data_IF_173664160034
#
_entry.id   IF_173664160034
#
_cell.length_a   1.000
_cell.length_b   1.000
_cell.length_c   1.000
_cell.angle_alpha   90.00
_cell.angle_beta   90.00
_cell.angle_gamma   90.00
#
_symmetry.space_group_name_H-M   'P 1'
#
loop_
_entity.id
_entity.type
_entity.pdbx_description
1 polymer ?
#
# COMPACT_ATOMS: atom_id res chain seq x y z
N UNK A 1 -1.44 7.77 18.37
CA UNK A 1 -0.97 7.59 16.94
C UNK A 1 -1.11 6.20 16.69
N UNK A 2 -1.32 4.96 15.66
CA UNK A 2 -1.93 3.67 15.10
C UNK A 2 -0.70 3.06 15.20
N UNK A 3 0.44 3.39 14.55
CA UNK A 3 1.71 2.69 14.65
C UNK A 3 2.94 3.15 15.66
N UNK A 4 3.03 4.26 16.29
CA UNK A 4 3.98 4.61 17.01
C UNK A 4 5.23 5.20 16.24
N UNK A 5 5.70 6.27 16.59
CA UNK A 5 6.58 7.70 16.05
C UNK A 5 7.46 6.83 15.12
N UNK A 6 8.67 5.99 15.83
CA UNK A 6 9.68 4.86 15.71
C UNK A 6 9.00 4.25 14.17
N UNK A 7 7.84 4.16 13.78
CA UNK A 7 7.05 3.46 12.63
C UNK A 7 7.44 4.45 11.48
N UNK A 8 6.98 5.87 11.98
CA UNK A 8 6.59 6.84 11.12
C UNK A 8 7.65 7.14 10.36
N UNK A 9 8.81 7.30 11.20
CA UNK A 9 10.49 7.42 10.20
C UNK A 9 10.92 7.03 9.40
N UNK A 10 10.33 5.52 9.05
CA UNK A 10 10.65 4.49 8.38
C UNK A 10 9.46 4.36 7.02
N UNK A 11 8.95 5.13 7.04
CA UNK A 11 7.64 5.35 6.18
C UNK A 11 8.15 6.34 4.78
N UNK A 12 8.21 5.53 3.81
CA UNK A 12 8.10 6.20 2.55
C UNK A 12 6.79 6.86 2.29
N UNK A 13 6.78 8.19 1.17
CA UNK A 13 5.55 8.15 0.29
C UNK A 13 6.18 7.99 -0.83
N UNK A 14 4.60 7.55 -1.28
CA UNK A 14 4.26 7.13 -2.19
C UNK A 14 3.30 8.15 -3.48
N UNK A 15 3.49 8.41 -4.84
CA UNK A 15 2.42 8.94 -5.48
C UNK A 15 2.52 8.46 -6.75
N UNK A 16 1.45 8.47 -7.69
CA UNK A 16 1.61 8.05 -9.08
C UNK A 16 0.29 8.48 -9.43
N UNK A 17 0.41 8.72 -10.73
CA UNK A 17 -0.74 9.20 -11.20
C UNK A 17 -0.46 8.88 -12.84
N UNK A 18 -1.76 8.47 -12.92
CA UNK A 18 -2.08 8.11 -14.63
C UNK A 18 -3.45 8.71 -15.37
N UNK A 19 -3.61 9.01 -16.58
CA UNK A 19 -4.56 9.86 -16.65
C UNK A 19 -5.72 9.49 -15.70
N UNK A 20 -6.51 8.22 -15.40
CA UNK A 20 -7.81 7.96 -14.99
C UNK A 20 -7.70 7.50 -13.70
N UNK A 21 -6.30 7.46 -13.02
CA UNK A 21 -5.83 6.77 -11.76
C UNK A 21 -4.86 7.34 -10.90
N UNK A 22 -5.14 8.25 -9.61
CA UNK A 22 -4.35 8.84 -8.65
C UNK A 22 -4.12 7.52 -7.83
N UNK A 23 -3.03 7.35 -7.33
CA UNK A 23 -2.35 6.79 -6.57
C UNK A 23 -1.87 7.36 -5.63
N UNK A 24 -1.81 7.62 -4.19
CA UNK A 24 -1.04 8.31 -3.53
C UNK A 24 -1.31 7.50 -1.83
N UNK A 25 0.01 7.14 -0.85
CA UNK A 25 -0.26 7.05 0.28
C UNK A 25 1.60 6.86 0.95
N UNK A 26 1.66 5.86 1.62
CA UNK A 26 3.01 5.68 2.37
C UNK A 26 3.12 4.23 2.78
N UNK A 27 4.08 3.54 2.29
CA UNK A 27 4.71 2.68 2.46
C UNK A 27 6.19 2.11 3.41
N UNK A 28 6.34 1.04 4.04
CA UNK A 28 7.38 1.29 4.79
C UNK A 28 8.50 0.90 4.16
N UNK A 29 9.90 1.28 4.73
CA UNK A 29 10.98 1.01 4.20
C UNK A 29 11.29 -0.91 3.86
N UNK A 30 11.85 -1.79 3.36
CA UNK A 30 12.05 -3.06 3.12
C UNK A 30 12.85 -3.07 4.20
N UNK A 31 13.14 -2.80 5.31
CA UNK A 31 13.77 -2.95 6.44
C UNK A 31 12.94 -2.80 7.82
N UNK A 32 11.50 -2.58 7.44
CA UNK A 32 10.83 -2.48 8.41
C UNK A 32 9.08 -3.42 7.61
N UNK A 33 8.94 -4.25 8.41
CA UNK A 33 8.35 -5.33 7.58
C UNK A 33 7.35 -6.17 9.09
N UNK A 34 6.24 -6.72 8.25
CA UNK A 34 5.53 -7.46 9.70
C UNK A 34 5.58 -9.07 9.06
N UNK A 35 5.00 -9.90 9.63
CA UNK A 35 4.62 -11.22 9.23
C UNK A 35 3.45 -11.35 8.81
N UNK A 36 2.34 -10.50 8.70
CA UNK A 36 1.34 -10.56 8.65
C UNK A 36 1.20 -9.17 7.72
N UNK A 37 0.39 -9.75 6.00
CA UNK A 37 -0.38 -8.80 4.62
C UNK A 37 -1.51 -7.82 5.24
N UNK A 38 -1.87 -8.46 6.84
CA UNK A 38 -3.11 -7.20 7.28
C UNK A 38 -2.95 -5.80 6.99
N UNK A 39 -1.71 -5.28 7.51
CA UNK A 39 -0.77 -4.34 7.92
C UNK A 39 -0.58 -3.37 6.01
N UNK A 40 -1.21 -4.16 5.55
CA UNK A 40 -1.46 -3.16 4.16
C UNK A 40 -2.38 -2.77 3.68
N UNK A 41 -3.07 -1.65 3.99
CA UNK A 41 -4.57 -0.92 3.79
C UNK A 41 -4.24 -0.21 2.38
N UNK A 42 -5.48 -0.96 1.43
CA UNK A 42 -5.82 -0.20 0.53
C UNK A 42 -7.30 0.30 0.41
N UNK A 43 -6.87 1.47 0.19
CA UNK A 43 -8.11 2.50 0.11
C UNK A 43 -8.49 3.07 -1.48
N UNK A 44 -9.94 2.38 -1.97
CA UNK A 44 -10.34 3.05 -3.33
C UNK A 44 -11.52 3.94 -3.36
N UNK A 45 -11.44 4.85 -3.67
CA UNK A 45 -12.53 6.02 -3.42
C UNK A 45 -13.10 6.37 -1.96
N UNK A 46 -12.11 6.49 -1.07
CA UNK A 46 -12.58 6.66 0.96
C UNK A 46 -12.76 5.16 1.11
N UNK A 47 -12.81 3.73 -0.08
CA UNK A 47 -13.28 2.71 1.05
C UNK A 47 -12.76 2.20 1.16
N UNK A 48 -12.55 1.29 2.19
CA UNK A 48 -11.31 -0.22 2.84
C UNK A 48 -11.88 -1.24 1.67
N UNK A 49 -10.62 -1.62 1.11
CA UNK A 49 -10.75 -2.73 0.22
C UNK A 49 -9.72 -3.72 0.75
N UNK A 50 -10.17 -4.94 0.25
CA UNK A 50 -9.38 -6.06 0.56
C UNK A 50 -9.41 -6.91 -0.63
N UNK A 51 -8.50 -6.24 -1.61
CA UNK A 51 -8.25 -7.16 -2.92
C UNK A 51 -6.84 -7.66 -3.27
N UNK A 52 -6.75 -9.13 -3.64
CA UNK A 52 -5.52 -10.05 -3.63
C UNK A 52 -4.79 -9.50 -4.73
N UNK A 53 -5.22 -9.08 -5.90
CA UNK A 53 -4.06 -8.53 -6.55
C UNK A 53 -3.77 -7.49 -6.58
N UNK A 54 -4.32 -6.52 -5.93
CA UNK A 54 -3.65 -5.13 -5.41
C UNK A 54 -2.84 -4.98 -4.41
N UNK A 55 -3.07 -6.23 -3.42
CA UNK A 55 -2.00 -6.59 -2.44
C UNK A 55 -0.47 -6.99 -3.23
N UNK A 56 -0.78 -8.16 -4.06
CA UNK A 56 0.47 -8.50 -4.67
C UNK A 56 1.18 -7.79 -5.55
N UNK A 57 0.40 -6.68 -6.38
CA UNK A 57 1.36 -5.00 -6.75
C UNK A 57 1.81 -4.97 -6.00
N UNK A 58 1.45 -4.31 -4.87
CA UNK A 58 2.17 -3.70 -3.82
C UNK A 58 3.56 -4.50 -3.47
N UNK A 59 3.19 -6.12 -2.68
CA UNK A 59 4.41 -6.85 -2.46
C UNK A 59 5.56 -6.60 -3.84
N UNK A 60 5.28 -7.03 -5.03
CA UNK A 60 5.68 -6.92 -6.17
C UNK A 60 6.54 -6.16 -6.48
N UNK A 61 5.99 -4.79 -6.08
CA UNK A 61 6.71 -3.39 -6.39
C UNK A 61 8.20 -3.25 -5.87
N UNK A 62 8.51 -3.84 -4.42
CA UNK A 62 9.62 -3.91 -3.54
C UNK A 62 10.68 -4.93 -4.65
N UNK A 63 10.51 -5.81 -5.07
CA UNK A 63 11.33 -6.55 -5.97
C UNK A 63 11.68 -7.66 -4.92
N UNK A 64 12.80 -7.60 -5.12
CA UNK A 64 13.82 -8.21 -4.24
C UNK A 64 14.23 -7.87 -2.93
N UNK A 65 13.65 -7.04 -2.73
CA UNK A 65 14.13 -6.34 -1.39
C UNK A 65 13.41 -6.41 -0.61
N UNK A 66 12.23 -7.43 -0.13
CA UNK A 66 11.28 -7.83 1.12
C UNK A 66 11.92 -9.13 1.01
N UNK A 67 12.40 -9.70 2.45
CA UNK A 67 12.64 -10.93 2.77
C UNK A 67 11.47 -12.05 2.41
N UNK A 68 11.52 -13.14 2.39
CA UNK A 68 10.79 -14.06 2.16
C UNK A 68 9.89 -14.37 3.03
N UNK A 69 8.24 -14.32 2.98
CA UNK A 69 7.41 -14.91 3.85
C UNK A 69 7.28 -13.21 4.98
N UNK A 70 7.62 -12.08 4.47
CA UNK A 70 7.57 -10.73 4.85
C UNK A 70 7.04 -9.53 4.39
N UNK A 71 6.14 -8.73 4.95
CA UNK A 71 5.28 -7.73 4.19
C UNK A 71 5.52 -6.54 4.95
N UNK A 72 5.32 -5.36 4.23
CA UNK A 72 5.35 -3.88 4.09
C UNK A 72 4.12 -3.58 5.01
N UNK A 73 4.55 -3.12 5.65
CA UNK A 73 3.74 -1.78 6.11
C UNK A 73 2.91 -0.70 4.79
N UNK A 74 1.77 -0.79 4.67
CA UNK A 74 1.36 0.51 3.56
C UNK A 74 -0.08 0.41 3.79
N UNK A 75 0.21 1.65 3.31
CA UNK A 75 -1.23 2.72 3.59
C UNK A 75 -1.50 3.12 2.18
N UNK A 76 -2.14 2.96 1.49
CA UNK A 76 -2.28 3.36 -0.21
C UNK A 76 -3.64 3.98 0.05
N UNK A 77 -3.66 4.93 -0.82
CA UNK A 77 -5.21 5.56 -1.55
C UNK A 77 -5.41 5.39 -3.09
N UNK A 78 -5.88 4.86 -3.54
CA UNK A 78 -6.52 5.33 -5.01
C UNK A 78 -7.67 5.96 -5.23
N UNK A 79 -7.62 6.51 -6.19
CA UNK A 79 -8.60 7.60 -6.78
C UNK A 79 -8.90 7.26 -8.45
N UNK A 80 -9.79 6.76 -8.95
CA UNK A 80 -10.36 6.57 -10.20
C UNK A 80 -11.61 6.40 -10.16
N UNK A 81 -11.84 6.99 -11.96
CA UNK A 81 -13.09 7.59 -12.20
C UNK A 81 -14.20 6.22 -11.43
N UNK A 82 -15.09 6.53 -10.79
CA UNK A 82 -16.46 5.35 -10.66
C UNK A 82 -16.65 4.25 -11.74
N UNK A 83 -16.83 5.36 -13.11
CA UNK A 83 -17.08 4.77 -14.17
C UNK A 83 -16.62 3.50 -14.88
N UNK A 84 -15.14 3.49 -14.08
CA UNK A 84 -13.95 2.63 -14.55
C UNK A 84 -13.96 1.41 -13.58
N UNK A 85 -15.14 1.20 -12.59
CA UNK A 85 -14.69 0.24 -11.34
C UNK A 85 -15.97 -0.16 -11.01
N UNK A 86 -16.06 -1.29 -11.62
CA UNK A 86 -16.71 -2.62 -11.38
C UNK A 86 -16.74 -3.41 -10.04
N UNK A 87 -17.99 -2.77 -9.02
CA UNK A 87 -17.28 -3.30 -7.61
C UNK A 87 -17.59 -4.81 -7.13
#
# INVERSE_FOLDING_TARGET
AIYGVKTISKMAPIKGKDLDIQVNGYVSLPELTRSSRNYISLILNGRFIRNYPLTKAVIAGYGSKLMIGRFPIAVITINADPALIDV
#
